data_IF_551108082646
#
_entry.id   IF_551108082646
#
_cell.length_a   1.000
_cell.length_b   1.000
_cell.length_c   1.000
_cell.angle_alpha   90.00
_cell.angle_beta   90.00
_cell.angle_gamma   90.00
#
_symmetry.space_group_name_H-M   'P 1'
#
loop_
_entity.id
_entity.type
_entity.pdbx_description
1 polymer ?
#
# COMPACT_ATOMS: atom_id res chain seq x y z
N UNK A 1 47.17 -26.77 23.85
CA UNK A 1 46.00 -26.64 22.83
C UNK A 1 44.45 -26.32 23.29
N UNK A 2 44.38 -26.51 24.62
CA UNK A 2 42.96 -26.22 25.23
C UNK A 2 42.83 -24.37 25.34
N UNK A 3 43.92 -23.65 25.77
CA UNK A 3 43.75 -22.48 26.24
C UNK A 3 44.08 -21.83 24.60
N UNK A 4 44.22 -22.28 23.66
CA UNK A 4 44.26 -20.96 22.93
C UNK A 4 42.11 -20.90 22.02
N UNK A 5 41.70 -22.08 22.27
CA UNK A 5 40.55 -22.06 21.70
C UNK A 5 39.47 -21.22 23.24
N UNK A 6 39.95 -21.40 24.55
CA UNK A 6 39.27 -20.62 25.35
C UNK A 6 39.32 -18.93 24.82
N UNK A 7 40.35 -18.45 24.90
CA UNK A 7 40.97 -16.92 24.82
C UNK A 7 39.55 -16.58 22.86
N UNK A 8 39.59 -17.14 22.16
CA UNK A 8 39.17 -17.20 21.05
C UNK A 8 37.25 -16.84 21.39
N UNK A 9 36.80 -17.89 22.03
CA UNK A 9 35.76 -17.92 22.53
C UNK A 9 35.18 -16.65 23.31
N UNK A 10 36.64 -16.01 24.23
CA UNK A 10 36.24 -14.87 24.94
C UNK A 10 36.43 -13.54 24.12
N UNK A 11 37.19 -13.72 23.31
CA UNK A 11 37.13 -12.60 21.94
C UNK A 11 35.74 -12.59 21.33
N UNK A 12 35.35 -13.57 21.15
CA UNK A 12 33.90 -13.52 20.49
C UNK A 12 32.41 -13.35 21.48
N UNK A 13 32.44 -13.27 22.84
CA UNK A 13 31.51 -13.17 23.78
C UNK A 13 31.83 -11.12 23.81
N UNK A 14 33.70 -10.99 23.85
CA UNK A 14 33.48 -9.77 24.17
C UNK A 14 32.71 -8.45 22.54
N UNK A 15 33.04 -9.22 21.63
CA UNK A 15 32.30 -8.76 20.37
C UNK A 15 30.88 -8.35 20.38
N UNK A 16 30.37 -10.07 20.77
CA UNK A 16 28.89 -10.18 20.85
C UNK A 16 27.93 -8.97 21.88
N UNK A 17 29.03 -8.94 23.36
CA UNK A 17 28.54 -8.37 23.89
C UNK A 17 28.34 -6.58 23.42
N UNK A 18 29.61 -5.98 22.70
CA UNK A 18 29.58 -4.69 22.29
C UNK A 18 27.76 -4.72 21.57
N UNK A 19 28.12 -5.36 20.42
CA UNK A 19 26.89 -5.12 19.52
C UNK A 19 25.13 -5.61 20.17
N UNK A 20 25.10 -5.84 21.34
CA UNK A 20 24.29 -6.08 22.37
C UNK A 20 23.92 -4.45 22.61
N UNK A 21 25.29 -4.08 23.15
CA UNK A 21 25.22 -2.78 23.54
C UNK A 21 25.05 -1.44 22.50
N UNK A 22 25.34 -1.71 21.22
CA UNK A 22 24.95 -0.97 20.60
C UNK A 22 23.40 -1.29 19.93
N UNK A 23 23.12 -2.11 19.90
CA UNK A 23 21.67 -2.56 19.85
C UNK A 23 20.19 -1.24 20.51
N UNK A 24 20.85 -2.05 21.98
CA UNK A 24 20.13 -1.01 22.90
C UNK A 24 20.45 0.30 22.82
N UNK A 25 21.59 0.96 22.73
CA UNK A 25 21.76 2.62 22.49
C UNK A 25 20.79 2.66 20.76
N UNK A 26 20.91 2.53 19.77
CA UNK A 26 20.20 2.50 19.07
C UNK A 26 18.86 2.41 19.38
N UNK A 27 18.15 1.40 20.31
CA UNK A 27 16.14 1.04 20.55
C UNK A 27 16.21 2.38 21.68
N UNK A 28 17.01 3.02 22.26
CA UNK A 28 16.91 3.88 23.12
C UNK A 28 16.63 5.12 22.52
N UNK A 29 17.54 5.49 20.66
CA UNK A 29 17.77 6.69 20.59
C UNK A 29 16.27 6.73 19.20
N UNK A 30 16.20 5.59 18.75
CA UNK A 30 14.95 5.65 18.34
C UNK A 30 13.43 5.89 19.27
N UNK A 31 13.49 5.33 20.01
CA UNK A 31 12.30 5.73 21.40
C UNK A 31 12.07 7.50 21.43
N UNK A 32 13.13 8.07 21.91
CA UNK A 32 13.55 9.16 22.16
C UNK A 32 13.28 9.95 20.68
N UNK A 33 13.96 9.90 19.52
CA UNK A 33 13.35 10.59 18.16
C UNK A 33 11.43 10.01 17.90
N UNK A 34 11.33 8.96 18.26
CA UNK A 34 9.81 8.91 18.11
C UNK A 34 9.10 9.88 18.78
N UNK A 35 9.55 9.74 20.37
CA UNK A 35 8.63 10.64 21.12
C UNK A 35 8.87 12.31 21.15
N UNK A 36 9.99 12.42 20.31
CA UNK A 36 9.88 13.70 20.07
C UNK A 36 8.74 13.96 18.87
N UNK A 37 9.37 13.44 17.91
CA UNK A 37 8.05 13.14 16.98
C UNK A 37 6.41 13.45 17.17
N UNK A 38 6.26 12.53 17.56
CA UNK A 38 4.96 12.17 18.80
C UNK A 38 4.69 13.53 18.85
N UNK A 39 4.99 14.37 20.03
CA UNK A 39 4.95 15.41 20.64
C UNK A 39 4.69 16.88 19.60
N UNK A 40 5.98 16.94 18.79
CA UNK A 40 5.81 17.67 17.37
C UNK A 40 4.62 17.63 16.32
N UNK A 41 4.29 16.58 16.22
CA UNK A 41 3.02 16.19 16.11
C UNK A 41 1.29 16.64 16.79
N UNK A 42 1.12 16.51 18.00
CA UNK A 42 0.31 17.04 18.69
C UNK A 42 0.32 18.89 19.01
N UNK A 43 1.47 19.61 18.95
CA UNK A 43 1.49 21.25 19.03
C UNK A 43 1.11 21.42 17.49
N UNK A 44 1.68 20.28 16.43
CA UNK A 44 1.00 20.70 14.97
C UNK A 44 -0.61 21.08 14.73
N UNK A 45 -1.10 19.38 15.57
CA UNK A 45 -2.82 19.60 15.76
C UNK A 45 -3.33 20.58 16.68
N UNK A 46 -2.98 21.04 17.52
CA UNK A 46 -2.72 21.78 18.42
C UNK A 46 -3.47 23.06 17.77
N UNK A 47 -2.03 23.42 16.61
CA UNK A 47 -2.11 24.98 16.02
C UNK A 47 -3.25 24.65 14.85
N UNK A 48 -3.88 23.54 14.36
CA UNK A 48 -4.70 23.37 13.10
C UNK A 48 -6.28 23.52 13.49
N UNK A 49 -6.05 22.86 14.26
CA UNK A 49 -7.56 22.54 14.93
C UNK A 49 -8.44 24.12 14.93
N UNK A 50 -7.91 25.25 15.50
CA UNK A 50 -8.63 26.04 15.65
C UNK A 50 -8.71 27.06 14.37
N UNK A 51 -7.53 26.82 13.29
CA UNK A 51 -7.77 27.44 11.71
C UNK A 51 -9.30 26.44 11.09
N UNK A 52 -9.46 25.22 11.39
CA UNK A 52 -10.08 24.68 11.05
C UNK A 52 -11.29 24.64 11.26
N UNK A 53 -11.54 24.89 12.41
CA UNK A 53 -13.11 25.12 12.90
C UNK A 53 -13.47 26.93 12.37
N UNK A 54 -12.21 27.92 12.39
CA UNK A 54 -12.74 29.04 11.44
C UNK A 54 -13.39 29.16 10.31
N UNK A 55 -12.54 28.35 9.75
CA UNK A 55 -12.93 28.35 7.91
C UNK A 55 -14.40 27.40 8.35
N UNK A 56 -14.73 26.50 8.88
CA UNK A 56 -16.08 25.58 8.79
C UNK A 56 -17.19 26.87 9.49
N UNK A 57 -17.00 27.66 10.18
CA UNK A 57 -18.07 28.65 10.40
C UNK A 57 -18.12 30.05 9.33
N UNK A 58 -17.01 30.43 8.96
CA UNK A 58 -16.90 31.26 7.63
C UNK A 58 -18.26 30.84 6.89
N UNK A 59 -18.01 29.03 6.30
CA UNK A 59 -18.75 28.44 5.22
C UNK A 59 -20.53 28.35 5.67
N UNK A 60 -21.02 28.84 6.96
CA UNK A 60 -22.17 28.33 7.67
C UNK A 60 -22.75 29.66 7.33
N UNK A 61 -22.37 30.68 7.79
CA UNK A 61 -22.71 32.23 7.44
C UNK A 61 -23.01 32.84 5.66
N UNK A 62 -22.51 32.05 4.80
CA UNK A 62 -22.72 32.54 3.61
C UNK A 62 -23.88 31.49 3.14
N UNK A 63 -24.48 30.70 3.91
CA UNK A 63 -25.55 30.03 3.55
C UNK A 63 -27.04 30.63 3.60
N UNK A 64 -26.91 32.17 4.14
CA UNK A 64 -28.68 32.72 4.32
C UNK A 64 -28.81 33.65 3.99
N UNK A 65 -28.00 33.66 2.72
CA UNK A 65 -28.54 35.21 1.24
C UNK A 65 -29.78 34.78 0.38
N UNK A 66 -30.60 35.08 0.69
CA UNK A 66 -31.91 35.46 0.03
C UNK A 66 -32.41 35.39 -1.84
N UNK A 67 -32.72 34.34 -2.15
CA UNK A 67 -32.79 33.85 -3.51
C UNK A 67 -34.40 35.26 -4.09
N UNK A 68 -33.60 35.73 -4.90
CA UNK A 68 -34.93 36.16 -5.96
C UNK A 68 -35.54 35.36 -6.46
N UNK A 69 -36.99 35.34 -6.49
CA UNK A 69 -38.34 34.37 -7.63
C UNK A 69 -37.82 35.11 -8.73
N UNK A 70 -37.78 34.52 -10.00
CA UNK A 70 -38.60 34.88 -11.28
C UNK A 70 -39.75 33.49 -11.58
N UNK A 71 -40.34 34.21 -12.13
CA UNK A 71 -41.62 33.43 -12.26
C UNK A 71 -41.92 32.76 -13.91
N UNK A 72 -42.79 31.40 -13.11
CA UNK A 72 -42.77 29.95 -13.94
C UNK A 72 -43.75 30.25 -15.67
N UNK A 73 -43.13 29.90 -16.91
CA UNK A 73 -44.53 29.53 -17.54
C UNK A 73 -43.84 27.61 -17.80
N UNK A 74 -45.32 27.36 -17.39
CA UNK A 74 -45.70 26.19 -17.62
C UNK A 74 -45.62 25.35 -19.25
N UNK A 75 -44.68 24.57 -19.41
CA UNK A 75 -45.22 23.61 -20.39
C UNK A 75 -44.60 21.92 -20.49
N UNK A 76 -45.88 21.12 -20.47
CA UNK A 76 -45.79 20.28 -19.27
C UNK A 76 -44.81 18.95 -20.59
N UNK A 77 -44.37 18.25 -20.26
CA UNK A 77 -43.90 16.77 -20.44
C UNK A 77 -43.12 15.88 -19.77
N UNK A 78 -43.74 14.80 -19.05
CA UNK A 78 -44.03 13.74 -18.03
C UNK A 78 -42.71 12.79 -18.33
N UNK A 79 -41.91 12.74 -17.00
CA UNK A 79 -41.38 11.66 -16.01
C UNK A 79 -40.21 11.13 -16.49
N UNK A 80 -39.35 11.04 -15.27
CA UNK A 80 -38.73 10.10 -14.10
C UNK A 80 -36.91 10.94 -13.73
N UNK A 81 -37.38 10.59 -12.21
CA UNK A 81 -36.13 10.52 -11.75
C UNK A 81 -35.68 11.68 -11.31
N UNK A 82 -35.74 12.56 -9.91
CA UNK A 82 -35.52 13.98 -9.38
C UNK A 82 -34.09 13.50 -8.95
N UNK A 83 -33.09 13.81 -10.12
CA UNK A 83 -31.41 14.16 -9.05
C UNK A 83 -31.99 15.50 -8.54
N UNK A 84 -31.35 15.59 -6.80
CA UNK A 84 -30.92 17.06 -6.49
C UNK A 84 -30.51 17.93 -7.29
N UNK A 85 -30.72 19.30 -7.09
CA UNK A 85 -30.20 20.33 -7.70
C UNK A 85 -28.82 20.80 -7.15
N UNK A 86 -28.34 20.38 -6.32
CA UNK A 86 -26.98 20.94 -5.54
C UNK A 86 -25.77 20.02 -6.42
N UNK A 87 -25.82 19.91 -7.04
CA UNK A 87 -24.49 18.89 -7.92
C UNK A 87 -24.31 19.68 -9.21
N UNK A 88 -24.89 20.87 -9.72
CA UNK A 88 -25.50 21.21 -11.44
C UNK A 88 -23.88 21.86 -11.78
N UNK A 89 -22.74 22.06 -11.21
CA UNK A 89 -21.71 22.18 -11.91
C UNK A 89 -20.37 21.05 -11.82
N UNK A 90 -20.98 20.33 -10.51
CA UNK A 90 -19.91 19.07 -10.52
C UNK A 90 -20.80 17.58 -11.11
N UNK A 91 -21.09 17.90 -12.19
CA UNK A 91 -21.47 17.08 -12.60
C UNK A 91 -20.36 16.32 -13.75
N UNK A 92 -19.31 15.84 -12.90
CA UNK A 92 -18.75 14.78 -13.61
C UNK A 92 -19.02 13.67 -14.03
N UNK A 93 -18.18 13.55 -15.73
CA UNK A 93 -19.00 12.65 -16.73
C UNK A 93 -19.20 11.39 -15.96
N UNK A 94 -20.18 11.22 -15.65
CA UNK A 94 -20.59 9.69 -14.59
C UNK A 94 -20.79 8.81 -15.72
N UNK A 95 -20.27 9.26 -17.15
CA UNK A 95 -20.29 8.36 -17.97
C UNK A 95 -19.03 7.36 -18.05
N UNK A 96 -17.97 8.39 -18.05
CA UNK A 96 -16.87 8.13 -18.23
C UNK A 96 -15.78 7.54 -17.18
N UNK A 97 -16.62 7.91 -16.15
CA UNK A 97 -16.03 6.91 -14.38
C UNK A 97 -16.06 5.36 -14.16
N UNK A 98 -15.13 4.97 -14.25
CA UNK A 98 -15.03 3.34 -13.66
C UNK A 98 -15.93 2.68 -12.90
N UNK A 99 -16.55 1.87 -13.16
CA UNK A 99 -17.87 0.86 -12.68
C UNK A 99 -17.67 0.46 -11.32
N UNK A 100 -17.90 0.82 -9.63
CA UNK A 100 -17.61 0.25 -8.82
C UNK A 100 -16.75 -1.24 -8.51
N UNK A 101 -16.80 -1.71 -9.59
CA UNK A 101 -16.13 -3.63 -9.70
C UNK A 101 -14.70 -3.09 -10.47
N UNK A 102 -14.91 -1.91 -11.08
CA UNK A 102 -13.40 -1.94 -11.62
C UNK A 102 -12.74 -1.32 -10.91
N UNK A 103 -12.56 -0.92 -9.43
CA UNK A 103 -12.13 -0.41 -8.68
C UNK A 103 -11.36 -1.19 -7.25
N UNK A 104 -10.19 -1.24 -7.00
CA UNK A 104 -9.91 -2.06 -5.87
C UNK A 104 -10.44 -2.34 -5.10
N UNK A 105 -9.64 -3.66 -4.62
CA UNK A 105 -10.15 -3.76 -3.16
C UNK A 105 -9.41 -3.76 -2.08
N UNK A 106 -9.92 -3.60 -0.74
CA UNK A 106 -8.44 -3.99 0.22
C UNK A 106 -9.49 -4.48 1.83
N UNK A 107 -8.81 -5.95 1.85
CA UNK A 107 -9.47 -6.60 2.90
C UNK A 107 -8.89 -6.44 4.04
N UNK A 108 -7.57 -5.66 3.97
CA UNK A 108 -6.61 -5.54 5.51
C UNK A 108 -5.91 -6.78 6.25
N UNK A 109 -6.15 -8.01 5.40
CA UNK A 109 -6.30 -9.34 6.11
C UNK A 109 -5.06 -9.91 5.12
N UNK A 110 -3.85 -10.63 5.89
CA UNK A 110 -2.92 -11.04 4.97
C UNK A 110 -1.79 -10.55 4.61
N UNK A 111 -1.58 -10.61 3.26
CA UNK A 111 -0.29 -10.43 2.43
C UNK A 111 -1.00 -9.55 1.46
N UNK A 112 -1.72 -8.61 1.54
CA UNK A 112 -2.30 -7.64 0.64
C UNK A 112 -1.17 -6.53 0.34
N UNK A 113 -0.96 -5.81 -0.71
CA UNK A 113 -0.24 -4.20 -0.91
C UNK A 113 -1.03 -3.29 -1.09
N UNK A 114 -0.83 -2.41 0.40
CA UNK A 114 -1.66 -1.57 0.50
C UNK A 114 -1.12 -0.06 -0.20
N UNK A 115 0.21 0.13 -1.16
CA UNK A 115 0.55 0.95 -1.72
C UNK A 115 0.28 0.79 -3.29
N UNK A 116 -0.19 -0.75 -3.83
CA UNK A 116 -0.70 -1.33 -5.52
C UNK A 116 -2.15 -0.42 -5.19
N UNK A 117 -3.30 -0.68 -3.76
CA UNK A 117 -4.43 -0.58 -3.72
C UNK A 117 -4.19 1.22 -3.71
N UNK A 118 -3.42 1.88 -3.19
CA UNK A 118 -3.35 3.36 -3.07
C UNK A 118 -3.20 3.97 -4.06
N UNK A 119 -2.06 3.44 -4.83
CA UNK A 119 -1.60 4.08 -6.39
C UNK A 119 -2.55 3.53 -7.75
N UNK A 120 -3.09 2.68 -7.82
CA UNK A 120 -4.77 2.37 -8.25
C UNK A 120 -5.75 3.36 -8.41
N UNK A 121 -6.01 3.88 -6.96
CA UNK A 121 -7.03 4.57 -6.74
C UNK A 121 -6.53 6.54 -7.74
N UNK A 122 -5.14 6.61 -6.99
CA UNK A 122 -4.30 7.37 -7.76
C UNK A 122 -4.85 7.62 -8.94
N UNK A 123 -4.06 6.69 -10.08
CA UNK A 123 -4.38 6.46 -11.68
C UNK A 123 -5.73 6.86 -11.64
N UNK A 124 -6.77 6.59 -11.11
CA UNK A 124 -8.13 6.57 -11.53
C UNK A 124 -8.76 8.14 -11.17
N UNK A 125 -7.98 8.38 -10.07
CA UNK A 125 -8.20 10.03 -10.18
C UNK A 125 -7.79 10.93 -10.75
N UNK A 126 -6.52 10.58 -11.67
CA UNK A 126 -5.95 11.30 -12.41
C UNK A 126 -6.53 11.43 -13.71
N UNK A 127 -6.70 9.91 -14.36
CA UNK A 127 -7.34 9.55 -15.68
C UNK A 127 -8.19 9.81 -16.01
N UNK A 128 -9.56 9.76 -14.72
CA UNK A 128 -10.90 10.15 -15.16
C UNK A 128 -11.20 11.85 -14.75
N UNK A 129 -10.16 12.23 -13.66
CA UNK A 129 -10.24 13.86 -13.28
C UNK A 129 -11.62 13.97 -11.87
N UNK A 130 -11.17 12.39 -11.01
CA UNK A 130 -12.24 11.90 -9.99
C UNK A 130 -11.69 13.09 -8.90
N UNK A 131 -12.73 13.49 -8.25
CA UNK A 131 -12.67 14.00 -7.07
C UNK A 131 -12.61 13.85 -5.99
N UNK A 132 -11.86 14.22 -4.83
CA UNK A 132 -11.60 13.40 -3.23
C UNK A 132 -12.95 13.06 -2.88
N UNK A 133 -13.94 14.04 -2.34
CA UNK A 133 -15.34 13.75 -2.20
C UNK A 133 -16.08 12.13 -3.10
N UNK A 134 -15.83 12.27 -3.70
CA UNK A 134 -16.24 10.72 -4.52
C UNK A 134 -15.30 9.52 -4.02
N UNK A 135 -14.62 9.75 -4.47
CA UNK A 135 -13.62 8.73 -3.85
C UNK A 135 -13.38 8.64 -2.36
N UNK A 136 -13.67 9.44 -1.83
CA UNK A 136 -13.91 8.96 0.15
C UNK A 136 -15.55 8.58 -0.04
N UNK A 137 -16.20 9.09 -0.49
CA UNK A 137 -17.85 8.36 -0.89
C UNK A 137 -17.70 7.12 -1.21
N UNK A 138 -16.60 6.41 -1.70
CA UNK A 138 -16.68 4.84 -2.60
C UNK A 138 -15.80 4.34 -1.66
N UNK A 139 -14.98 4.71 -0.73
CA UNK A 139 -13.76 3.73 0.36
C UNK A 139 -14.66 3.11 0.80
N UNK A 140 -15.85 3.11 1.56
CA UNK A 140 -16.69 2.08 2.16
C UNK A 140 -16.52 0.85 1.64
N UNK A 141 -17.09 1.17 0.38
CA UNK A 141 -17.23 -0.29 -0.86
C UNK A 141 -16.07 -0.66 -1.37
N UNK A 142 -14.77 -0.11 -0.92
CA UNK A 142 -13.81 -0.71 -0.99
C UNK A 142 -12.76 -1.66 -0.05
N UNK A 143 -13.25 -1.39 0.92
CA UNK A 143 -13.18 -1.81 1.87
C UNK A 143 -13.90 -3.24 2.17
N UNK A 144 -12.65 -4.01 2.34
CA UNK A 144 -13.17 -5.27 2.58
C UNK A 144 -12.95 -5.91 4.44
N UNK A 145 -14.06 -7.11 4.96
CA UNK A 145 -13.25 -7.98 5.61
C UNK A 145 -13.11 -6.97 7.12
N UNK A 146 -11.70 -7.25 7.66
CA UNK A 146 -11.29 -6.48 8.67
C UNK A 146 -11.33 -4.77 8.74
N UNK A 147 -11.04 -4.85 7.25
CA UNK A 147 -10.63 -2.92 6.39
C UNK A 147 -11.75 -2.03 6.87
N UNK A 148 -12.65 -3.19 7.00
CA UNK A 148 -14.27 -1.89 6.55
C UNK A 148 -14.71 -1.97 7.73
N UNK A 149 -14.81 -2.57 9.22
CA UNK A 149 -14.20 -2.41 10.42
C UNK A 149 -13.65 -1.45 10.99
N UNK A 150 -12.34 -1.27 10.82
CA UNK A 150 -11.56 -0.08 11.19
C UNK A 150 -11.74 0.65 10.30
N UNK A 151 -12.33 0.83 9.06
CA UNK A 151 -12.63 2.20 8.68
C UNK A 151 -13.75 2.97 9.19
N UNK A 152 -14.84 2.30 9.24
CA UNK A 152 -15.92 2.44 10.09
C UNK A 152 -15.88 2.94 12.13
N UNK A 153 -14.26 2.43 12.85
CA UNK A 153 -14.09 3.41 13.55
C UNK A 153 -13.19 4.12 13.40
N UNK A 154 -12.54 4.72 12.51
CA UNK A 154 -11.79 5.47 11.95
C UNK A 154 -12.51 7.08 11.73
N UNK A 155 -13.89 6.40 11.13
CA UNK A 155 -14.80 7.56 10.96
C UNK A 155 -15.61 7.75 12.16
N UNK A 156 -15.70 7.14 12.82
CA UNK A 156 -17.10 7.70 14.03
C UNK A 156 -16.20 8.50 14.95
N UNK A 157 -14.75 8.16 14.85
CA UNK A 157 -13.66 8.81 16.04
C UNK A 157 -12.93 10.63 15.64
N UNK A 158 -12.79 10.18 13.85
CA UNK A 158 -12.31 11.39 13.37
C UNK A 158 -12.91 12.36 12.56
N UNK A 159 -13.71 11.69 12.06
CA UNK A 159 -14.79 12.30 11.09
C UNK A 159 -14.70 12.55 9.53
N UNK A 160 -15.39 13.60 8.63
CA UNK A 160 -14.95 13.35 7.43
C UNK A 160 -12.91 13.84 7.29
N UNK A 161 -12.47 13.06 6.20
CA UNK A 161 -11.32 13.24 6.18
C UNK A 161 -11.10 13.04 4.58
N UNK A 162 -10.22 14.04 4.20
CA UNK A 162 -9.87 13.89 1.89
C UNK A 162 -9.01 12.91 2.30
N UNK A 163 -9.21 12.35 0.84
CA UNK A 163 -8.10 10.87 0.26
C UNK A 163 -6.75 10.93 1.59
N UNK A 164 -6.31 11.90 1.27
CA UNK A 164 -4.53 12.58 1.52
C UNK A 164 -4.67 11.49 2.85
N UNK A 165 -5.47 12.61 3.78
CA UNK A 165 -6.24 11.53 5.21
C UNK A 165 -6.11 10.51 4.73
N UNK A 166 -6.55 9.47 4.35
CA UNK A 166 -7.33 7.95 4.04
C UNK A 166 -5.53 7.62 3.79
N UNK A 167 -5.19 8.19 3.17
CA UNK A 167 -3.41 7.57 2.49
C UNK A 167 -2.46 7.35 3.62
N UNK A 168 -2.56 8.51 4.17
CA UNK A 168 -1.67 8.68 5.56
C UNK A 168 -1.94 7.64 6.67
N UNK A 169 -2.98 7.35 6.84
CA UNK A 169 -3.71 5.84 7.57
C UNK A 169 -3.90 4.75 7.33
N UNK A 170 -3.86 4.36 5.99
CA UNK A 170 -3.66 3.17 5.21
C UNK A 170 -2.43 2.64 5.49
N UNK A 171 -1.70 3.97 4.92
CA UNK A 171 -0.29 3.46 5.12
C UNK A 171 0.44 3.47 6.89
N UNK A 172 -0.03 4.30 7.71
CA UNK A 172 0.46 4.17 9.09
C UNK A 172 -0.26 2.94 9.89
N UNK A 173 -1.74 2.26 9.65
CA UNK A 173 -1.78 1.08 10.15
C UNK A 173 -1.48 -0.03 9.89
N UNK A 174 -1.25 -0.06 8.57
CA UNK A 174 -0.79 -1.17 8.03
C UNK A 174 0.49 -1.59 7.29
N UNK A 175 1.27 -0.61 8.20
CA UNK A 175 3.05 -0.71 7.89
C UNK A 175 3.40 -0.93 9.23
N UNK A 176 1.84 -1.62 10.23
CA UNK A 176 2.85 -2.39 11.49
C UNK A 176 3.46 -3.31 11.35
N UNK A 177 4.57 -3.14 13.03
CA UNK A 177 5.97 -4.60 12.92
C UNK A 177 5.56 -5.80 12.67
N UNK A 178 3.84 -5.79 13.01
CA UNK A 178 3.17 -7.13 12.66
C UNK A 178 2.78 -7.33 11.42
N UNK A 179 2.75 -6.96 10.46
CA UNK A 179 2.41 -6.90 9.15
C UNK A 179 3.68 -6.97 8.36
N UNK A 180 4.45 -6.08 8.87
CA UNK A 180 5.83 -6.25 7.74
C UNK A 180 6.47 -7.58 8.02
N UNK A 181 6.59 -8.31 9.30
CA UNK A 181 6.93 -9.20 9.88
C UNK A 181 6.32 -10.50 8.84
N UNK A 182 4.66 -10.51 9.13
CA UNK A 182 4.05 -11.43 8.40
C UNK A 182 4.66 -11.48 7.05
N UNK A 183 4.92 -10.48 6.30
CA UNK A 183 4.91 -10.07 4.59
C UNK A 183 6.52 -10.27 4.43
N UNK A 184 7.37 -10.46 5.29
CA UNK A 184 9.04 -10.55 4.98
C UNK A 184 8.95 -12.33 5.46
N UNK A 185 8.71 -12.59 6.67
CA UNK A 185 8.38 -14.18 7.17
C UNK A 185 7.91 -14.92 6.08
N UNK A 186 6.79 -14.25 5.16
CA UNK A 186 6.10 -15.10 3.60
C UNK A 186 6.62 -14.87 2.55
N UNK A 187 7.63 -14.04 2.80
CA UNK A 187 8.88 -13.89 1.04
C UNK A 187 10.18 -15.07 1.83
N UNK A 188 11.02 -14.73 2.73
CA UNK A 188 11.50 -15.68 3.07
C UNK A 188 11.22 -17.28 3.09
N UNK A 189 9.79 -17.70 3.43
CA UNK A 189 9.90 -19.44 3.45
C UNK A 189 9.39 -19.51 2.16
N UNK A 190 9.43 -18.45 1.27
CA UNK A 190 8.65 -18.98 -0.24
C UNK A 190 9.68 -18.90 -1.36
N UNK A 191 10.05 -20.50 -0.97
CA UNK A 191 11.14 -20.96 -1.70
C UNK A 191 10.68 -21.73 -3.33
N UNK A 192 11.31 -21.33 -4.32
CA UNK A 192 10.00 -21.86 -5.63
C UNK A 192 10.65 -23.16 -5.76
N UNK A 193 9.21 -24.38 -5.93
CA UNK A 193 9.05 -25.43 -6.16
C UNK A 193 8.84 -25.61 -7.81
N UNK A 194 9.65 -26.42 -8.60
CA UNK A 194 9.42 -26.50 -10.24
C UNK A 194 8.21 -27.33 -10.31
N UNK A 195 7.82 -28.29 -9.25
CA UNK A 195 7.04 -29.48 -9.63
C UNK A 195 5.88 -28.44 -9.59
N UNK A 196 5.63 -28.05 -8.08
CA UNK A 196 4.18 -27.54 -7.86
C UNK A 196 4.05 -25.91 -7.99
N UNK A 197 4.74 -25.17 -8.30
CA UNK A 197 4.63 -23.63 -8.46
C UNK A 197 4.70 -23.49 -9.97
N UNK A 198 3.91 -22.66 -10.32
CA UNK A 198 3.86 -21.94 -11.69
C UNK A 198 4.56 -20.45 -11.63
N UNK A 199 5.55 -20.62 -12.46
CA UNK A 199 6.76 -19.17 -12.39
C UNK A 199 5.81 -17.95 -12.64
N UNK A 200 5.04 -17.27 -13.70
CA UNK A 200 4.48 -16.59 -13.49
C UNK A 200 3.51 -15.95 -12.09
N UNK A 201 2.94 -16.49 -11.64
CA UNK A 201 2.00 -16.42 -10.65
C UNK A 201 2.92 -15.71 -9.31
N UNK A 202 4.12 -17.10 -9.05
CA UNK A 202 4.79 -16.90 -7.90
C UNK A 202 5.92 -15.91 -8.27
N UNK A 203 6.11 -15.30 -9.18
CA UNK A 203 7.06 -13.98 -9.51
C UNK A 203 6.13 -12.53 -9.17
N UNK A 204 4.90 -12.61 -10.00
CA UNK A 204 3.89 -11.74 -9.41
C UNK A 204 4.20 -11.58 -8.10
N UNK A 205 3.46 -12.72 -7.19
CA UNK A 205 3.10 -12.68 -6.08
C UNK A 205 4.30 -12.60 -5.00
N UNK A 206 5.54 -12.66 -5.22
CA UNK A 206 6.87 -12.06 -4.64
C UNK A 206 7.00 -11.06 -5.00
N UNK A 207 6.82 -10.36 -5.94
CA UNK A 207 7.00 -8.82 -6.84
C UNK A 207 5.88 -7.90 -5.93
N UNK A 208 4.76 -8.10 -5.72
CA UNK A 208 3.70 -7.43 -4.55
C UNK A 208 4.21 -7.49 -3.11
N UNK A 209 4.42 -8.51 -2.95
CA UNK A 209 5.37 -8.67 -1.35
C UNK A 209 6.21 -7.24 -1.34
N UNK A 210 7.46 -7.86 -2.25
CA UNK A 210 8.64 -6.67 -2.09
C UNK A 210 8.45 -5.46 -2.60
N UNK A 211 7.27 -5.23 -3.65
CA UNK A 211 7.17 -3.57 -3.22
C UNK A 211 5.96 -3.27 -2.44
N UNK A 212 5.13 -3.65 -1.61
CA UNK A 212 4.75 -3.17 -0.46
C UNK A 212 5.66 -3.14 0.56
N UNK A 213 6.52 -3.74 1.03
CA UNK A 213 7.39 -3.76 1.50
C UNK A 213 8.61 -2.67 1.71
N UNK A 214 9.49 -2.36 0.48
CA UNK A 214 10.39 -1.47 0.00
C UNK A 214 9.61 -0.92 -1.43
N UNK A 215 8.97 0.05 -1.23
CA UNK A 215 8.54 1.04 -2.64
C UNK A 215 9.46 1.47 -3.44
N UNK A 216 10.88 1.89 -2.90
CA UNK A 216 11.94 2.87 -3.09
C UNK A 216 12.85 1.66 -3.78
N UNK A 217 12.71 0.29 -4.06
CA UNK A 217 13.55 -0.61 -4.41
C UNK A 217 13.52 -0.50 -6.08
N UNK A 218 14.33 -0.80 -6.79
CA UNK A 218 14.38 -1.13 -8.32
C UNK A 218 14.01 -2.03 -8.93
N UNK A 219 13.14 -2.21 -9.70
CA UNK A 219 12.67 -3.58 -10.35
C UNK A 219 13.79 -4.51 -10.52
N UNK A 220 14.96 -4.08 -10.98
CA UNK A 220 16.20 -5.55 -11.23
C UNK A 220 16.47 -5.38 -9.79
N UNK A 221 16.39 -4.96 -8.49
CA UNK A 221 16.90 -5.67 -7.68
C UNK A 221 15.63 -6.59 -7.08
N UNK A 222 14.77 -6.26 -7.18
CA UNK A 222 12.94 -6.89 -6.89
C UNK A 222 13.43 -8.36 -7.62
N UNK A 223 13.66 -8.31 -8.74
CA UNK A 223 13.32 -9.35 -9.96
C UNK A 223 14.80 -10.54 -9.31
N UNK A 224 15.95 -9.68 -8.64
CA UNK A 224 16.99 -10.53 -8.16
C UNK A 224 16.56 -10.81 -7.06
N UNK A 225 16.26 -10.60 -5.96
CA UNK A 225 15.64 -11.05 -5.08
C UNK A 225 15.23 -12.44 -4.76
N UNK A 226 14.15 -12.10 -6.27
CA UNK A 226 12.75 -13.39 -6.35
C UNK A 226 13.68 -14.41 -6.88
N UNK A 227 14.54 -14.06 -8.18
CA UNK A 227 15.58 -15.26 -8.58
C UNK A 227 16.29 -16.07 -7.72
N UNK A 228 16.86 -15.30 -6.36
CA UNK A 228 17.46 -15.92 -4.91
C UNK A 228 16.60 -16.96 -4.27
N UNK A 229 15.08 -16.96 -4.46
CA UNK A 229 14.16 -17.79 -4.43
C UNK A 229 13.58 -19.15 -4.88
N UNK A 230 14.56 -19.03 -5.81
CA UNK A 230 14.64 -19.96 -6.78
C UNK A 230 15.82 -21.20 -6.64
N UNK A 231 16.95 -21.06 -6.21
CA UNK A 231 18.40 -21.43 -5.47
C UNK A 231 18.82 -22.39 -6.37
N UNK A 232 20.05 -22.65 -5.83
CA UNK A 232 21.02 -23.77 -6.43
C UNK A 232 21.29 -23.38 -8.41
N UNK A 233 20.94 -24.39 -9.26
CA UNK A 233 20.88 -24.71 -10.63
C UNK A 233 19.93 -24.47 -11.00
N UNK A 234 18.39 -24.01 -10.77
CA UNK A 234 17.54 -23.00 -11.94
C UNK A 234 18.03 -21.72 -11.43
N UNK A 235 18.55 -20.95 -10.26
CA UNK A 235 18.98 -19.62 -10.63
C UNK A 235 20.48 -19.36 -11.30
N UNK A 236 21.02 -20.14 -11.38
CA UNK A 236 21.73 -20.00 -12.21
C UNK A 236 22.00 -19.92 -13.60
N UNK A 237 21.13 -21.11 -14.61
CA UNK A 237 20.49 -21.65 -15.39
C UNK A 237 19.73 -20.31 -16.02
N UNK A 238 18.91 -19.82 -15.23
CA UNK A 238 18.08 -18.08 -15.52
C UNK A 238 19.44 -17.50 -15.57
N UNK A 239 20.14 -16.99 -14.52
CA UNK A 239 21.02 -16.15 -14.91
C UNK A 239 22.33 -16.35 -16.05
N UNK A 240 22.26 -17.38 -16.48
CA UNK A 240 23.23 -17.47 -17.62
C UNK A 240 21.92 -16.98 -19.07
N UNK A 241 21.07 -17.00 -18.70
CA UNK A 241 19.73 -16.83 -19.96
C UNK A 241 19.93 -15.03 -20.07
N UNK A 242 19.50 -14.51 -18.42
CA UNK A 242 19.28 -13.13 -18.77
C UNK A 242 20.24 -12.27 -18.41
N UNK A 243 20.83 -12.10 -19.42
CA UNK A 243 21.68 -10.94 -19.37
C UNK A 243 21.44 -9.36 -19.02
N UNK A 244 21.85 -8.46 -18.26
CA UNK A 244 21.18 -7.49 -17.94
C UNK A 244 21.43 -6.45 -18.68
N UNK A 245 20.36 -5.43 -18.95
CA UNK A 245 18.99 -5.38 -18.71
C UNK A 245 18.33 -6.30 -18.68
N UNK A 246 17.49 -6.88 -17.93
CA UNK A 246 16.56 -7.89 -17.93
C UNK A 246 15.10 -7.64 -17.66
N UNK A 247 14.32 -7.66 -18.26
CA UNK A 247 12.99 -7.76 -17.75
C UNK A 247 12.31 -8.52 -16.99
N UNK A 248 11.41 -8.23 -16.15
CA UNK A 248 10.37 -9.08 -15.50
C UNK A 248 10.18 -10.57 -16.28
N UNK A 249 9.44 -10.27 -17.53
CA UNK A 249 9.44 -10.92 -18.24
C UNK A 249 10.39 -11.98 -19.19
N UNK A 250 11.18 -11.48 -19.25
CA UNK A 250 12.76 -12.18 -19.60
C UNK A 250 13.03 -13.86 -18.31
N UNK A 251 13.19 -12.93 -16.87
CA UNK A 251 13.01 -13.86 -15.70
C UNK A 251 12.05 -14.89 -15.91
N UNK A 252 10.74 -14.49 -16.31
CA UNK A 252 9.63 -15.78 -16.07
C UNK A 252 9.38 -16.36 -18.05
N UNK A 253 10.00 -15.87 -18.81
CA UNK A 253 9.75 -16.80 -19.79
C UNK A 253 11.20 -17.58 -19.52
N UNK A 254 12.69 -17.48 -19.07
CA UNK A 254 13.27 -18.12 -19.11
C UNK A 254 13.22 -19.15 -17.76
N UNK A 255 12.41 -19.46 -16.82
CA UNK A 255 11.70 -20.24 -15.69
C UNK A 255 10.88 -20.99 -16.29
N UNK A 256 10.13 -20.59 -17.20
CA UNK A 256 9.26 -21.42 -17.64
C UNK A 256 9.96 -22.43 -19.08
N UNK A 257 11.21 -22.10 -19.49
CA UNK A 257 11.41 -22.51 -20.76
C UNK A 257 12.61 -23.82 -20.13
N UNK A 258 13.29 -23.25 -19.36
CA UNK A 258 14.36 -24.51 -18.26
C UNK A 258 13.07 -25.21 -17.43
N UNK A 259 12.12 -25.30 -17.33
CA UNK A 259 11.55 -26.11 -16.05
C UNK A 259 10.62 -27.07 -17.01
N UNK A 260 9.85 -26.46 -18.27
CA UNK A 260 9.78 -27.28 -19.49
C UNK A 260 10.89 -28.62 -19.87
N UNK A 261 12.12 -27.79 -20.13
CA UNK A 261 12.90 -28.41 -20.70
C UNK A 261 13.75 -29.48 -19.66
N UNK A 262 13.50 -28.97 -18.34
CA UNK A 262 14.14 -30.18 -17.32
C UNK A 262 13.32 -31.62 -17.22
N UNK A 263 11.85 -31.00 -17.30
CA UNK A 263 10.76 -31.88 -16.92
C UNK A 263 10.55 -32.86 -18.39
N UNK A 264 11.03 -32.95 -19.71
CA UNK A 264 10.68 -33.49 -21.27
C UNK A 264 11.93 -34.19 -20.88
N UNK A 265 13.32 -34.26 -20.00
CA UNK A 265 14.63 -34.79 -20.23
C UNK A 265 14.13 -36.17 -19.20
N UNK A 266 13.21 -36.06 -18.14
CA UNK A 266 12.64 -36.85 -17.05
C UNK A 266 12.04 -37.63 -17.24
N UNK A 267 11.05 -37.40 -18.31
CA UNK A 267 10.23 -38.62 -18.89
C UNK A 267 10.75 -39.38 -19.93
#
# INVERSE_FOLDING_TARGET
>A
MKDLSITKINDQLKILKNHVLEIVDNTNLFATHFARSYSERQKLKDEIIPHVEQINKNHELNSHIPRHSTPWTEEKRSVKGSLNPFLGEKAIYAKDVPKLEEWPKFSGEGKYNHIEFIRTIDMLQEEFHIYDEIVVGKLHSLFTKTAIRWYHKMRQEHGKHDFSCWKSEIITIRASNSWRFKLENAFESAIFNSEKDKPLTRFLKQKDRLSALHPDMSDSMINMKILRKCGGELENDIKCRCVEPCSMEDYINSMEDIITRTRIVKN
#
